data_IF_270853651867
#
_entry.id   IF_270853651867
#
_cell.length_a   1.000
_cell.length_b   1.000
_cell.length_c   1.000
_cell.angle_alpha   90.00
_cell.angle_beta   90.00
_cell.angle_gamma   90.00
#
_symmetry.space_group_name_H-M   'P 1'
#
loop_
_entity.id
_entity.type
_entity.pdbx_description
1 polymer ?
#
# COMPACT_ATOMS: atom_id res chain seq x y z
N UNK A 1 -5.71 13.48 -2.44
CA UNK A 1 -5.36 14.42 -0.98
C UNK A 1 -4.24 13.32 -0.17
N UNK A 2 -3.06 13.99 0.51
CA UNK A 2 -2.55 13.13 1.73
C UNK A 2 -3.27 12.76 2.23
N UNK A 3 -3.06 11.09 2.86
CA UNK A 3 -3.88 10.37 3.91
C UNK A 3 -3.90 11.09 5.25
N UNK A 4 -2.50 11.60 5.25
CA UNK A 4 -2.12 12.11 7.10
C UNK A 4 -1.92 10.64 7.61
N UNK A 5 -2.17 11.00 8.84
CA UNK A 5 -2.00 10.10 9.59
C UNK A 5 -2.89 9.59 10.21
N UNK A 6 -3.06 7.89 9.89
CA UNK A 6 -4.08 7.25 10.35
C UNK A 6 -4.29 6.48 11.78
N UNK A 7 -3.42 6.34 12.19
CA UNK A 7 -3.60 5.83 14.01
C UNK A 7 -2.29 6.83 14.73
N UNK A 8 -2.46 7.29 16.09
CA UNK A 8 -1.43 7.54 16.55
C UNK A 8 -1.60 6.83 17.91
N UNK A 9 -1.89 5.76 18.37
CA UNK A 9 -1.71 4.82 19.16
C UNK A 9 -0.48 4.34 19.58
N UNK A 10 -0.02 4.04 20.86
CA UNK A 10 1.03 3.64 21.03
C UNK A 10 0.96 2.21 21.43
N UNK A 11 1.02 1.18 19.71
CA UNK A 11 0.76 -0.19 19.95
C UNK A 11 1.72 -0.29 19.09
N UNK A 12 1.53 -1.98 18.41
CA UNK A 12 2.51 -2.62 17.76
C UNK A 12 1.48 -2.50 16.69
N UNK A 13 1.80 -1.93 15.20
CA UNK A 13 1.54 -2.27 13.95
C UNK A 13 1.78 -3.24 12.99
N UNK A 14 0.73 -3.69 12.85
CA UNK A 14 1.23 -5.13 11.81
C UNK A 14 0.79 -4.74 10.54
N UNK A 15 2.08 -5.19 9.82
CA UNK A 15 2.41 -4.58 8.21
C UNK A 15 3.04 -5.07 7.16
N UNK A 16 3.09 -4.91 6.27
CA UNK A 16 3.66 -5.37 4.71
C UNK A 16 4.72 -4.61 4.39
N UNK A 17 6.10 -4.50 4.06
CA UNK A 17 6.80 -3.99 3.35
C UNK A 17 7.31 -3.89 1.84
N UNK A 18 6.34 -5.44 1.54
CA UNK A 18 7.20 -5.88 0.10
C UNK A 18 5.80 -6.65 -0.68
N UNK A 19 5.13 -5.50 -1.13
CA UNK A 19 4.12 -5.74 -1.72
C UNK A 19 4.09 -4.79 -3.55
N UNK A 20 3.65 -5.46 -4.39
CA UNK A 20 3.22 -5.73 -5.27
C UNK A 20 2.01 -5.31 -6.01
N UNK A 21 1.92 -4.63 -7.31
CA UNK A 21 0.46 -4.30 -7.50
C UNK A 21 0.19 -4.10 -9.50
N UNK A 22 -0.66 -4.48 -10.30
CA UNK A 22 -0.19 -4.40 -11.54
C UNK A 22 0.89 -3.14 -12.26
N UNK A 23 0.69 -2.45 -11.08
CA UNK A 23 1.90 -0.84 -11.69
C UNK A 23 3.47 -1.47 -11.87
N UNK A 24 3.92 -2.85 -11.22
CA UNK A 24 5.30 -3.57 -11.03
C UNK A 24 5.72 -4.50 -12.37
N UNK A 25 4.04 -4.49 -13.22
CA UNK A 25 4.73 -4.77 -14.57
C UNK A 25 4.29 -6.39 -14.38
N UNK A 26 4.45 -7.26 -13.42
CA UNK A 26 4.46 -8.62 -13.46
C UNK A 26 3.61 -9.32 -11.99
N UNK A 27 2.92 -8.39 -11.38
CA UNK A 27 1.85 -8.77 -10.46
C UNK A 27 0.52 -9.07 -10.76
N UNK A 28 -0.44 -9.34 -10.05
CA UNK A 28 -1.97 -9.25 -10.73
C UNK A 28 -2.87 -8.38 -9.86
N UNK A 29 -2.60 -8.33 -8.94
CA UNK A 29 -3.60 -7.53 -7.98
C UNK A 29 -3.44 -6.01 -8.13
N UNK A 30 -5.02 -5.39 -8.70
CA UNK A 30 -5.03 -3.93 -8.26
C UNK A 30 -4.68 -3.66 -6.91
N UNK A 31 -4.35 -2.11 -6.83
CA UNK A 31 -4.10 -1.90 -5.37
C UNK A 31 -5.41 -1.67 -4.37
N UNK A 32 -6.12 -1.43 -5.07
CA UNK A 32 -7.96 -1.70 -4.43
C UNK A 32 -7.93 -3.48 -3.37
N UNK A 33 -7.51 -4.34 -4.69
CA UNK A 33 -7.72 -5.98 -4.44
C UNK A 33 -7.00 -6.23 -3.11
N UNK A 34 -5.21 -5.51 -3.51
CA UNK A 34 -4.47 -5.71 -2.07
C UNK A 34 -4.75 -5.07 -0.99
N UNK A 35 -5.75 -3.69 -1.15
CA UNK A 35 -5.98 -3.48 0.51
C UNK A 35 -7.28 -3.77 0.92
N UNK A 36 -7.82 -4.73 -0.15
CA UNK A 36 -9.21 -5.48 0.73
C UNK A 36 -8.75 -6.63 1.28
N UNK A 37 -7.61 -7.23 0.48
CA UNK A 37 -6.94 -8.54 0.92
C UNK A 37 -6.16 -7.98 2.45
N UNK A 38 -5.68 -7.03 3.02
CA UNK A 38 -4.66 -6.62 3.89
C UNK A 38 -5.82 -5.87 4.46
N UNK A 39 -7.09 -5.65 4.59
CA UNK A 39 -7.64 -5.36 5.56
C UNK A 39 -8.33 -6.72 6.30
N UNK A 40 -8.84 -7.85 5.44
CA UNK A 40 -9.22 -8.88 5.73
C UNK A 40 -8.36 -9.56 6.64
N UNK A 41 -7.04 -9.64 6.54
CA UNK A 41 -5.98 -10.31 7.45
C UNK A 41 -5.85 -9.49 8.65
N UNK A 42 -6.09 -7.71 8.26
CA UNK A 42 -5.50 -7.49 9.91
C UNK A 42 -4.25 -6.64 10.11
N UNK A 43 -3.99 -6.41 8.36
CA UNK A 43 -2.47 -5.28 8.73
C UNK A 43 -3.43 -4.01 8.54
N UNK A 44 -2.46 -3.09 9.40
CA UNK A 44 -2.73 -1.34 9.69
C UNK A 44 -1.97 -0.80 8.79
N UNK A 45 -0.97 -1.41 7.67
CA UNK A 45 -0.42 -0.72 6.52
C UNK A 45 0.36 -1.59 5.33
N UNK A 46 0.71 -1.45 4.45
CA UNK A 46 0.95 -2.33 3.32
C UNK A 46 2.18 -0.78 2.90
N UNK A 47 3.35 -1.34 1.90
CA UNK A 47 4.31 -0.71 1.53
C UNK A 47 4.00 -1.26 -0.11
N UNK A 48 3.69 -0.06 -0.47
CA UNK A 48 3.59 -0.88 -2.43
C UNK A 48 5.21 -0.46 -2.53
N UNK A 49 5.85 -1.97 -3.02
CA UNK A 49 7.12 -1.42 -3.91
C UNK A 49 7.67 -2.36 -4.81
N UNK A 50 6.61 -1.71 -6.29
CA UNK A 50 6.76 -2.06 -7.07
C UNK A 50 8.80 -1.79 -7.86
N UNK A 51 8.03 -2.99 -9.14
CA UNK A 51 9.79 -3.03 -9.38
C UNK A 51 10.18 -1.47 -10.65
N UNK A 52 11.57 -1.26 -9.79
CA UNK A 52 11.91 0.11 -10.50
C UNK A 52 10.97 1.17 -11.30
N UNK A 53 10.04 0.93 -10.23
CA UNK A 53 8.60 2.29 -10.61
C UNK A 53 8.26 2.80 -9.07
N UNK A 54 7.91 4.57 -9.28
CA UNK A 54 6.87 4.44 -8.43
C UNK A 54 5.76 5.33 -9.46
N UNK A 55 5.20 4.51 -10.66
CA UNK A 55 4.37 4.43 -11.69
C UNK A 55 2.65 4.85 -10.69
N UNK A 56 2.58 4.22 -9.68
CA UNK A 56 1.45 4.43 -8.88
C UNK A 56 1.30 5.19 -7.91
N UNK A 57 1.99 5.98 -7.58
CA UNK A 57 2.18 6.94 -6.59
C UNK A 57 0.96 8.19 -6.64
N UNK A 58 0.59 8.22 -8.29
CA UNK A 58 -0.32 9.22 -8.44
C UNK A 58 -1.66 9.14 -8.10
N UNK A 59 -1.95 7.76 -7.98
CA UNK A 59 -3.30 6.65 -7.96
C UNK A 59 -3.58 6.83 -6.03
N UNK A 60 -2.76 7.28 -5.21
CA UNK A 60 -2.93 6.14 -4.08
C UNK A 60 -3.02 7.37 -3.41
N UNK A 61 -3.58 8.62 -3.68
CA UNK A 61 -4.30 9.60 -3.13
C UNK A 61 -6.25 9.70 -3.34
N UNK A 62 -6.60 8.59 -5.29
CA UNK A 62 -7.53 8.52 -4.94
C UNK A 62 -8.04 6.95 -4.58
N UNK A 63 -7.11 5.98 -4.07
CA UNK A 63 -7.54 4.46 -3.35
C UNK A 63 -7.91 5.02 -2.29
N UNK A 64 -6.76 5.13 -1.27
CA UNK A 64 -6.84 5.31 -0.17
C UNK A 64 -7.93 5.84 0.78
N UNK A 65 -9.20 6.75 0.50
CA UNK A 65 -10.55 7.18 0.57
C UNK A 65 -11.44 6.08 1.02
N UNK A 66 -11.26 5.06 -0.13
CA UNK A 66 -11.76 3.88 0.27
C UNK A 66 -11.39 2.68 1.02
N UNK A 67 -10.18 3.23 1.48
CA UNK A 67 -9.50 1.83 2.27
C UNK A 67 -8.92 2.33 3.92
N UNK A 68 -10.13 3.44 4.54
CA UNK A 68 -9.40 4.00 5.80
C UNK A 68 -9.25 3.23 7.12
N UNK A 69 -8.93 2.25 6.84
CA UNK A 69 -8.50 1.16 7.51
C UNK A 69 -6.96 0.89 7.66
N UNK A 70 -6.25 0.94 6.34
CA UNK A 70 -5.30 0.05 5.96
C UNK A 70 -4.48 1.72 5.28
N UNK A 71 -3.16 2.33 5.82
CA UNK A 71 -2.40 3.22 5.39
C UNK A 71 -1.38 2.24 4.01
N UNK A 72 -1.97 3.41 2.82
CA UNK A 72 -0.52 3.14 2.39
C UNK A 72 0.68 3.92 2.35
N UNK A 73 2.02 2.88 2.40
CA UNK A 73 3.29 3.64 2.70
C UNK A 73 3.76 3.56 0.71
N UNK A 74 4.51 4.59 0.27
CA UNK A 74 5.13 4.53 -0.39
C UNK A 74 6.29 4.21 -0.62
N UNK A 75 7.10 3.14 -1.44
CA UNK A 75 8.21 2.27 -1.93
C UNK A 75 8.41 2.09 -3.19
N UNK A 76 9.97 1.85 -3.21
CA UNK A 76 10.01 1.04 -4.70
C UNK A 76 11.41 0.53 -4.44
N UNK A 77 11.14 -1.24 -5.34
CA UNK A 77 11.89 -1.96 -5.59
C UNK A 77 12.95 -1.75 -6.43
N UNK A 78 14.23 -1.93 -5.68
CA UNK A 78 15.17 -1.66 -6.96
C UNK A 78 15.70 -2.39 -7.74
N UNK A 79 16.54 -2.96 -9.10
CA UNK A 79 17.17 -3.97 -9.20
C UNK A 79 18.84 -3.85 -9.01
N UNK A 80 19.42 -4.78 -8.03
CA UNK A 80 21.16 -4.00 -8.10
C UNK A 80 21.87 -5.09 -9.44
#
# INVERSE_FOLDING_TARGET
EDPGVLDTEARWYAGDFHVHSRQSGDARPTIGETLDFAQEVGLDFIMLSEHNTNSGLTLYGSVQPDHPEVLIIPGVEWST
#
